data_IF_422347963858
#
_entry.id   IF_422347963858
#
_cell.length_a   1.000
_cell.length_b   1.000
_cell.length_c   1.000
_cell.angle_alpha   90.00
_cell.angle_beta   90.00
_cell.angle_gamma   90.00
#
_symmetry.space_group_name_H-M   'P 1'
#
loop_
_entity.id
_entity.type
_entity.pdbx_description
1 polymer ?
#
# COMPACT_ATOMS: atom_id res chain seq x y z
N UNK A 1 15.39 4.54 20.75
CA UNK A 1 15.83 2.83 20.81
C UNK A 1 15.11 2.53 19.99
N UNK A 2 15.00 1.88 18.94
CA UNK A 2 14.23 0.57 18.52
C UNK A 2 14.01 -0.51 19.19
N UNK A 3 12.82 -0.30 19.67
CA UNK A 3 12.35 -2.18 20.66
C UNK A 3 11.52 -2.43 19.48
N UNK A 4 12.00 -3.95 19.71
CA UNK A 4 11.00 -4.95 19.08
C UNK A 4 10.85 -6.27 19.54
N UNK A 5 9.73 -6.68 19.57
CA UNK A 5 9.24 -7.55 20.59
C UNK A 5 7.99 -8.16 19.66
N UNK A 6 8.44 -9.68 20.23
CA UNK A 6 7.30 -10.94 19.53
C UNK A 6 6.15 -10.83 20.38
N UNK A 7 4.81 -10.42 20.01
CA UNK A 7 3.49 -10.52 20.47
C UNK A 7 2.33 -11.41 19.68
N UNK A 8 1.46 -11.90 20.45
CA UNK A 8 0.43 -12.11 20.05
C UNK A 8 -0.75 -11.31 19.63
N UNK A 9 -1.21 -11.27 18.77
CA UNK A 9 -2.51 -10.06 18.40
C UNK A 9 -3.35 -10.44 17.56
N UNK A 10 -4.28 -10.01 18.16
CA UNK A 10 -5.95 -10.39 17.73
C UNK A 10 -6.21 -11.93 17.13
N UNK A 11 -6.69 -11.77 15.95
CA UNK A 11 -6.83 -13.17 15.39
C UNK A 11 -5.77 -13.75 14.00
N UNK A 12 -4.50 -12.66 13.97
CA UNK A 12 -3.54 -12.61 13.03
C UNK A 12 -2.06 -13.72 14.01
N UNK A 13 -2.11 -14.38 14.73
CA UNK A 13 -1.09 -15.08 15.41
C UNK A 13 -0.56 -14.41 15.62
N UNK A 14 1.45 -14.78 15.79
CA UNK A 14 2.34 -14.40 16.18
C UNK A 14 2.64 -12.92 15.17
N UNK A 15 3.19 -12.20 15.96
CA UNK A 15 3.70 -10.63 15.24
C UNK A 15 5.08 -9.94 15.82
N UNK A 16 5.88 -9.60 14.95
CA UNK A 16 6.88 -8.76 15.49
C UNK A 16 6.23 -6.92 15.63
N UNK A 17 6.04 -6.44 16.88
CA UNK A 17 5.61 -5.01 17.25
C UNK A 17 7.26 -4.51 17.08
N UNK A 18 7.61 -3.60 16.35
CA UNK A 18 8.70 -2.95 16.22
C UNK A 18 8.03 -1.42 16.96
N UNK A 19 8.96 -0.21 17.47
CA UNK A 19 8.43 0.31 17.44
C UNK A 19 10.07 2.10 18.11
N UNK A 20 9.55 2.97 17.37
CA UNK A 20 11.04 4.19 17.99
C UNK A 20 10.51 4.46 19.15
N UNK A 21 9.57 4.62 19.98
CA UNK A 21 9.26 4.91 21.24
C UNK A 21 7.84 6.26 20.80
N UNK A 22 7.66 6.77 19.51
CA UNK A 22 6.81 7.68 18.83
C UNK A 22 5.67 7.04 18.42
N UNK A 23 5.83 5.98 17.40
CA UNK A 23 5.29 5.00 16.65
C UNK A 23 5.63 3.94 17.01
N UNK A 24 4.71 2.92 16.57
CA UNK A 24 4.13 1.49 16.30
C UNK A 24 4.37 0.78 15.07
N UNK A 25 4.68 -0.03 14.32
CA UNK A 25 4.38 -1.24 13.49
C UNK A 25 4.36 -2.41 14.10
N UNK A 26 3.30 -3.43 13.59
CA UNK A 26 3.04 -4.62 13.54
C UNK A 26 2.86 -5.75 12.62
N UNK A 27 3.58 -6.68 12.60
CA UNK A 27 4.56 -7.24 11.21
C UNK A 27 3.87 -8.63 11.92
N UNK A 28 2.68 -9.61 11.21
CA UNK A 28 2.35 -10.74 11.03
C UNK A 28 3.48 -11.69 10.93
N UNK A 29 3.82 -12.55 11.72
CA UNK A 29 4.76 -13.76 11.44
C UNK A 29 4.12 -15.07 11.22
N UNK A 30 2.98 -15.47 11.81
CA UNK A 30 2.72 -16.93 11.13
C UNK A 30 2.16 -16.87 9.71
N UNK A 31 1.45 -15.37 9.39
CA UNK A 31 1.25 -15.20 7.92
C UNK A 31 1.93 -14.04 7.26
N UNK A 32 1.63 -13.75 5.96
CA UNK A 32 2.16 -12.71 5.27
C UNK A 32 3.32 -12.96 4.61
N UNK A 33 4.30 -11.99 4.85
CA UNK A 33 4.57 -10.83 5.55
C UNK A 33 3.05 -9.99 5.97
N UNK A 34 2.48 -8.69 6.59
CA UNK A 34 1.46 -7.90 6.98
C UNK A 34 1.48 -7.24 7.79
N UNK A 35 2.37 -6.13 7.66
CA UNK A 35 2.26 -4.89 8.13
C UNK A 35 0.04 -4.75 8.23
N UNK A 36 0.23 -5.44 10.18
CA UNK A 36 -1.15 -4.81 10.04
C UNK A 36 -2.00 -3.59 11.00
N UNK A 37 -0.99 -3.05 11.48
CA UNK A 37 -0.76 -2.17 12.26
C UNK A 37 0.03 -1.31 12.33
N UNK A 38 -0.24 -0.10 12.02
CA UNK A 38 0.48 1.17 12.06
C UNK A 38 -0.05 2.27 13.30
N UNK A 39 0.35 3.04 13.81
CA UNK A 39 -0.10 3.79 15.26
C UNK A 39 1.12 4.59 15.43
N UNK A 40 0.67 5.73 16.64
CA UNK A 40 1.21 5.86 17.94
C UNK A 40 1.38 4.96 18.80
N UNK A 41 2.02 5.06 19.97
CA UNK A 41 2.06 3.98 20.90
C UNK A 41 0.99 3.12 21.63
N UNK A 42 -0.18 4.10 21.92
CA UNK A 42 -0.97 4.10 22.27
C UNK A 42 -2.49 5.03 21.21
N UNK A 43 -2.04 4.95 19.99
CA UNK A 43 -2.91 5.54 19.32
C UNK A 43 -3.59 4.77 18.89
N UNK A 44 -4.45 5.24 17.63
CA UNK A 44 -5.25 4.07 16.77
C UNK A 44 -4.86 3.83 15.57
N UNK A 45 -4.85 2.74 15.28
CA UNK A 45 -4.56 2.16 14.48
C UNK A 45 -4.89 2.64 12.77
N UNK A 46 -3.95 3.49 12.03
CA UNK A 46 -4.59 3.85 10.38
C UNK A 46 -5.08 2.93 9.52
N UNK A 47 -4.39 1.59 9.81
CA UNK A 47 -4.87 0.51 9.05
C UNK A 47 -5.98 -0.23 9.20
N UNK A 48 -6.72 -0.30 8.32
CA UNK A 48 -7.80 -1.69 8.54
C UNK A 48 -7.10 -3.02 9.21
N UNK A 49 -8.06 -3.44 9.52
CA UNK A 49 -7.85 -4.91 9.79
C UNK A 49 -8.72 -6.11 9.32
N UNK A 50 -9.01 -6.90 8.72
CA UNK A 50 -9.97 -8.01 8.28
C UNK A 50 -10.05 -8.98 9.40
N UNK A 51 -10.22 -8.69 10.44
CA UNK A 51 -10.39 -9.47 11.21
C UNK A 51 -11.67 -10.68 11.48
N UNK A 52 -12.46 -9.96 10.79
CA UNK A 52 -13.51 -11.63 10.40
C UNK A 52 -13.75 -11.98 8.88
N UNK A 53 -11.81 -11.67 7.96
CA UNK A 53 -12.27 -12.25 6.71
C UNK A 53 -13.38 -12.27 6.08
N UNK A 54 -13.72 -10.77 6.00
CA UNK A 54 -14.65 -10.64 4.98
C UNK A 54 -14.77 -10.82 3.33
N UNK A 55 -13.03 -10.71 3.02
CA UNK A 55 -12.92 -10.76 1.74
C UNK A 55 -12.10 -12.02 1.52
N UNK A 56 -12.36 -12.78 0.71
CA UNK A 56 -12.16 -14.43 0.29
C UNK A 56 -12.31 -14.42 -0.78
N UNK A 57 -11.06 -14.88 -1.36
CA UNK A 57 -11.58 -15.66 -2.72
C UNK A 57 -11.03 -16.59 -2.86
N UNK A 58 -12.06 -17.83 -3.61
CA UNK A 58 -11.99 -19.23 -3.23
C UNK A 58 -12.65 -19.74 -4.43
N UNK A 59 -12.53 -18.69 -5.85
CA UNK A 59 -13.04 -19.26 -7.05
C UNK A 59 -12.43 -20.74 -8.01
N UNK A 60 -13.18 -20.77 -8.65
CA UNK A 60 -12.57 -22.21 -9.10
C UNK A 60 -11.10 -22.31 -9.59
N UNK A 61 -11.26 -20.79 -10.30
CA UNK A 61 -9.56 -20.61 -10.64
C UNK A 61 -8.18 -20.94 -9.91
N UNK A 62 -8.15 -20.44 -8.46
CA UNK A 62 -7.86 -20.42 -7.72
C UNK A 62 -7.98 -22.10 -6.67
N UNK A 63 -9.23 -22.16 -6.90
CA UNK A 63 -8.85 -24.36 -6.25
C UNK A 63 -8.19 -24.82 -7.36
N UNK A 64 -7.76 -24.88 -8.16
CA UNK A 64 -6.98 -25.38 -9.50
C UNK A 64 -5.87 -24.98 -9.42
N UNK A 65 -5.17 -23.97 -8.93
CA UNK A 65 -4.10 -23.42 -8.76
C UNK A 65 -3.35 -23.89 -6.90
N UNK A 66 -4.51 -23.51 -6.40
CA UNK A 66 -3.72 -23.47 -4.61
C UNK A 66 -4.27 -24.45 -4.06
N UNK A 67 -5.39 -25.27 -4.82
CA UNK A 67 -6.38 -26.52 -3.70
C UNK A 67 -7.35 -25.75 -2.68
N UNK A 68 -7.28 -26.34 -1.40
CA UNK A 68 -8.21 -25.71 -0.31
C UNK A 68 -7.48 -24.59 -0.25
N UNK A 69 -6.36 -24.04 -0.28
CA UNK A 69 -5.75 -22.48 0.21
C UNK A 69 -6.68 -21.39 -0.53
N UNK A 70 -6.85 -20.39 0.15
CA UNK A 70 -7.86 -19.36 -0.38
C UNK A 70 -6.98 -18.00 0.05
N UNK A 71 -7.34 -17.05 -0.54
CA UNK A 71 -6.69 -15.36 -0.64
C UNK A 71 -7.76 -14.81 0.26
N UNK A 72 -6.80 -14.19 1.16
CA UNK A 72 -7.23 -13.42 2.48
C UNK A 72 -6.72 -11.64 1.90
N UNK A 73 -7.61 -10.96 2.34
CA UNK A 73 -7.29 -9.79 2.02
C UNK A 73 -6.28 -9.45 3.56
N UNK A 74 -6.74 -9.86 4.56
CA UNK A 74 -6.42 -9.92 5.68
C UNK A 74 -6.25 -8.06 6.66
N UNK A 75 -6.28 -7.27 5.41
CA UNK A 75 -6.17 -5.64 5.50
C UNK A 75 -4.99 -5.39 5.73
N UNK A 76 -4.86 -4.37 6.06
CA UNK A 76 -2.99 -3.67 6.78
C UNK A 76 -2.55 -3.39 5.71
N UNK A 77 -1.49 -3.61 5.39
CA UNK A 77 -0.47 -3.70 4.01
C UNK A 77 0.27 -4.82 3.45
N UNK A 78 0.44 -4.99 2.41
CA UNK A 78 1.16 -6.32 1.30
C UNK A 78 1.80 -5.25 0.62
N UNK A 79 2.73 -6.72 -0.15
CA UNK A 79 3.55 -6.46 -1.63
C UNK A 79 3.14 -7.61 -2.89
N UNK A 80 2.87 -7.35 -3.36
CA UNK A 80 2.28 -7.69 -4.84
C UNK A 80 2.99 -7.62 -6.05
N UNK A 81 2.90 -8.54 -7.12
CA UNK A 81 3.34 -7.96 -8.74
C UNK A 81 1.91 -7.66 -9.26
N UNK A 82 2.19 -6.41 -10.32
CA UNK A 82 1.69 -5.89 -10.89
C UNK A 82 1.93 -6.55 -12.26
N UNK A 83 1.04 -6.39 -13.40
CA UNK A 83 -0.26 -6.30 -13.23
C UNK A 83 -1.55 -7.38 -13.06
N UNK A 84 -2.17 -6.66 -12.58
CA UNK A 84 -3.56 -7.51 -11.42
C UNK A 84 -3.77 -8.88 -12.48
N UNK A 85 -3.78 -10.25 -12.36
CA UNK A 85 -3.99 -11.29 -12.74
C UNK A 85 -3.94 -12.47 -12.12
N UNK A 86 -5.37 -13.06 -12.50
CA UNK A 86 -5.59 -14.55 -11.67
C UNK A 86 -5.01 -15.39 -12.34
N UNK A 87 -4.84 -16.57 -11.85
CA UNK A 87 -4.43 -16.98 -10.40
C UNK A 87 -2.89 -15.62 -9.73
N UNK A 88 -2.24 -15.40 -10.57
CA UNK A 88 -0.76 -15.06 -9.77
C UNK A 88 -1.02 -13.77 -8.91
N UNK A 89 -1.59 -12.77 -8.76
CA UNK A 89 -1.56 -12.26 -7.76
C UNK A 89 -2.03 -12.35 -6.82
N UNK A 90 -3.04 -13.11 -6.83
CA UNK A 90 -3.63 -13.80 -5.83
C UNK A 90 -3.15 -15.05 -5.10
N UNK A 91 -1.81 -15.43 -5.46
CA UNK A 91 -1.36 -16.48 -4.44
C UNK A 91 -1.33 -16.15 -3.18
N UNK A 92 -2.03 -17.05 -2.29
CA UNK A 92 -2.43 -17.61 -0.84
C UNK A 92 -0.88 -17.12 0.28
N UNK A 93 -1.19 -16.28 0.63
CA UNK A 93 0.53 -15.92 1.70
C UNK A 93 -0.13 -16.18 3.17
N UNK A 94 -0.95 -17.42 3.11
CA UNK A 94 -1.28 -17.60 4.38
C UNK A 94 -0.40 -18.62 5.23
N UNK A 95 1.20 -18.82 4.72
CA UNK A 95 2.16 -19.72 5.46
C UNK A 95 2.94 -18.82 6.24
N UNK A 96 3.17 -18.97 7.55
CA UNK A 96 4.80 -18.24 8.59
C UNK A 96 5.74 -17.96 7.60
N UNK A 97 6.35 -16.47 8.09
CA UNK A 97 7.50 -16.29 7.72
C UNK A 97 8.53 -16.18 8.46
N UNK A 98 9.76 -16.15 7.75
CA UNK A 98 11.33 -15.76 8.74
C UNK A 98 11.42 -14.11 8.75
N UNK A 99 11.87 -14.23 10.06
CA UNK A 99 12.40 -12.64 10.21
C UNK A 99 13.98 -12.24 10.57
N UNK A 100 14.39 -11.21 10.43
CA UNK A 100 16.02 -11.13 10.98
C UNK A 100 15.58 -9.77 11.46
N UNK A 101 15.87 -9.66 12.75
CA UNK A 101 16.20 -8.18 13.42
C UNK A 101 17.47 -7.23 12.64
N UNK A 102 17.27 -6.01 13.02
CA UNK A 102 18.37 -5.01 12.64
C UNK A 102 18.65 -4.01 13.53
N UNK A 103 18.91 -3.13 13.47
CA UNK A 103 19.16 -1.93 14.34
C UNK A 103 18.26 -1.16 14.63
N UNK A 104 17.85 -0.98 13.35
CA UNK A 104 16.84 -0.05 12.62
C UNK A 104 15.06 -0.83 12.65
N UNK A 105 15.13 -1.92 12.87
CA UNK A 105 13.72 -2.32 12.18
C UNK A 105 14.09 -3.96 12.23
N UNK A 106 13.32 -4.39 10.82
CA UNK A 106 13.67 -5.77 11.05
C UNK A 106 13.62 -6.01 9.18
N UNK A 107 13.54 -6.87 8.68
CA UNK A 107 13.72 -7.98 7.11
C UNK A 107 12.70 -8.92 7.29
N UNK A 108 11.76 -9.05 6.72
CA UNK A 108 10.46 -10.21 6.95
C UNK A 108 10.30 -10.90 5.20
N UNK A 109 10.74 -11.92 4.99
CA UNK A 109 10.75 -12.64 4.11
C UNK A 109 9.83 -13.93 4.32
N UNK A 110 9.05 -13.85 2.75
CA UNK A 110 8.46 -15.02 2.53
C UNK A 110 8.80 -16.32 2.12
N UNK A 111 8.15 -17.46 2.12
CA UNK A 111 9.13 -18.31 1.90
C UNK A 111 8.86 -18.61 0.05
N UNK A 112 9.68 -18.86 -0.39
CA UNK A 112 8.96 -19.02 -2.39
C UNK A 112 8.01 -19.36 -2.82
N UNK A 113 7.24 -18.70 -3.19
CA UNK A 113 6.35 -19.47 -3.83
C UNK A 113 6.14 -20.08 -5.30
N UNK A 114 5.87 -21.02 -4.42
CA UNK A 114 5.69 -22.17 -6.07
C UNK A 114 5.75 -22.19 -7.13
N UNK A 115 4.46 -21.20 -7.41
CA UNK A 115 3.94 -20.95 -8.58
C UNK A 115 4.38 -19.62 -9.33
N UNK A 116 4.98 -18.81 -8.64
CA UNK A 116 5.74 -17.26 -9.02
C UNK A 116 6.72 -17.68 -8.89
N UNK A 117 7.41 -18.33 -8.26
CA UNK A 117 9.08 -18.37 -8.35
C UNK A 117 9.58 -17.12 -8.34
N UNK A 118 8.77 -16.52 -6.93
CA UNK A 118 9.22 -15.18 -6.50
C UNK A 118 9.31 -15.52 -4.95
N UNK A 119 10.60 -14.87 -4.03
CA UNK A 119 10.39 -14.44 -3.02
C UNK A 119 10.34 -12.98 -2.65
N UNK A 120 9.37 -12.79 -1.49
CA UNK A 120 9.09 -11.40 -1.16
C UNK A 120 9.42 -10.60 0.09
N UNK A 121 9.87 -9.85 -0.06
CA UNK A 121 10.38 -9.35 1.31
C UNK A 121 9.82 -8.06 1.62
N UNK A 122 9.57 -7.90 3.04
CA UNK A 122 9.54 -6.41 3.56
C UNK A 122 10.67 -5.90 4.39
N UNK A 123 11.42 -5.03 4.55
CA UNK A 123 12.00 -4.41 5.75
C UNK A 123 11.66 -2.96 6.04
N UNK A 124 11.97 -2.66 6.96
CA UNK A 124 10.92 -1.69 8.21
C UNK A 124 12.28 -1.36 8.87
N UNK A 125 12.61 0.28 8.31
CA UNK A 125 13.47 0.83 9.20
C UNK A 125 12.66 2.27 9.45
N UNK A 126 12.80 2.24 11.08
CA UNK A 126 12.40 3.47 11.74
C UNK A 126 13.92 4.16 12.50
N UNK A 127 13.55 5.22 12.19
CA UNK A 127 14.77 6.77 12.93
C UNK A 127 14.20 7.33 14.47
N UNK A 128 14.90 7.15 15.07
CA UNK A 128 14.73 8.12 16.64
C UNK A 128 13.90 9.41 16.25
N UNK A 129 12.65 9.67 17.21
CA UNK A 129 12.59 11.18 17.32
C UNK A 129 11.40 11.44 16.17
N UNK A 130 11.36 10.58 15.13
CA UNK A 130 9.98 11.22 14.42
C UNK A 130 9.02 10.13 14.52
N UNK A 131 8.03 10.45 13.91
CA UNK A 131 6.76 9.27 13.43
C UNK A 131 7.01 9.18 12.45
N UNK A 132 8.12 8.20 11.95
CA UNK A 132 8.35 8.15 10.58
C UNK A 132 9.03 6.54 10.22
N UNK A 133 8.77 5.68 9.25
CA UNK A 133 9.28 4.61 8.46
C UNK A 133 9.14 4.57 7.44
N UNK A 134 10.82 3.84 7.46
CA UNK A 134 10.95 3.57 5.39
C UNK A 134 10.33 1.89 5.34
N UNK A 135 9.87 1.56 4.67
CA UNK A 135 9.25 0.01 3.61
C UNK A 135 10.18 0.22 2.57
N UNK A 136 11.32 -1.09 2.80
CA UNK A 136 11.76 -1.18 1.16
C UNK A 136 11.24 -2.63 1.14
N UNK A 137 10.75 -2.51 0.08
CA UNK A 137 10.02 -4.13 -0.66
C UNK A 137 10.84 -4.42 -1.79
N UNK A 138 11.23 -6.11 -2.15
CA UNK A 138 12.18 -6.33 -3.08
C UNK A 138 10.95 -8.04 -2.97
N UNK A 139 11.67 -8.32 -4.49
CA UNK A 139 11.01 -9.01 -4.74
C UNK A 139 12.41 -9.83 -6.16
N UNK A 140 12.54 -10.98 -5.58
CA UNK A 140 13.55 -11.78 -6.28
C UNK A 140 12.60 -12.95 -7.36
N UNK A 141 13.17 -12.91 -8.78
CA UNK A 141 12.77 -13.71 -9.38
C UNK A 141 13.76 -15.06 -8.84
N UNK A 142 13.11 -16.18 -8.53
CA UNK A 142 13.74 -17.54 -8.55
C UNK A 142 13.59 -18.68 -9.58
N UNK A 143 12.60 -18.30 -10.32
CA UNK A 143 12.57 -18.74 -11.52
C UNK A 143 13.93 -19.11 -12.51
N UNK A 144 13.96 -19.80 -13.34
CA UNK A 144 14.77 -20.59 -14.53
C UNK A 144 14.79 -19.45 -15.57
N UNK A 145 13.96 -18.22 -15.96
CA UNK A 145 13.62 -17.86 -17.23
C UNK A 145 13.64 -16.26 -16.56
N UNK A 146 13.45 -15.26 -17.40
CA UNK A 146 13.01 -14.03 -17.13
C UNK A 146 11.86 -13.67 -17.39
N UNK A 147 10.96 -12.82 -15.98
CA UNK A 147 9.94 -12.46 -15.88
C UNK A 147 9.19 -10.90 -15.59
N UNK A 148 8.77 -11.10 -16.09
CA UNK A 148 8.30 -9.22 -16.24
C UNK A 148 7.18 -8.76 -15.27
N UNK A 149 7.27 -8.18 -14.14
CA UNK A 149 6.45 -7.37 -13.82
C UNK A 149 6.71 -5.83 -12.90
N UNK A 150 5.82 -5.52 -12.11
CA UNK A 150 6.21 -4.18 -11.54
C UNK A 150 5.92 -4.58 -9.92
N UNK A 151 6.56 -4.18 -9.27
CA UNK A 151 6.30 -4.01 -7.54
C UNK A 151 5.10 -3.55 -7.53
N UNK A 152 4.12 -3.74 -6.67
CA UNK A 152 2.75 -3.46 -5.93
C UNK A 152 2.60 -3.63 -4.51
N UNK A 153 2.88 -2.30 -4.18
CA UNK A 153 2.47 -2.18 -2.30
C UNK A 153 1.09 -1.02 -1.96
N UNK A 154 0.24 -2.44 -1.71
CA UNK A 154 -1.24 -2.35 -1.63
C UNK A 154 -1.48 -1.93 0.17
N UNK A 155 -1.54 -0.78 0.86
CA UNK A 155 -2.07 -0.40 1.92
C UNK A 155 -3.55 -0.24 2.33
N UNK A 156 -4.46 -1.16 3.25
CA UNK A 156 -5.62 -0.93 3.59
C UNK A 156 -5.70 -0.29 4.36
N UNK A 157 -6.47 1.18 4.42
CA UNK A 157 -6.72 1.95 5.78
C UNK A 157 -8.10 1.84 6.23
N UNK A 158 -7.97 2.17 7.77
CA UNK A 158 -9.00 2.46 8.29
C UNK A 158 -10.40 2.82 7.67
N UNK A 159 -11.84 2.58 7.75
CA UNK A 159 -12.75 3.35 7.51
C UNK A 159 -13.10 4.62 7.75
N UNK A 160 -13.37 5.52 6.81
CA UNK A 160 -14.20 6.59 7.34
C UNK A 160 -13.73 8.09 6.80
N UNK A 161 -12.39 8.05 6.50
CA UNK A 161 -11.22 9.01 6.14
C UNK A 161 -11.60 9.61 4.78
N UNK A 162 -10.60 10.98 4.55
CA UNK A 162 -10.48 11.18 2.55
C UNK A 162 -8.66 11.35 2.68
N UNK A 163 -9.07 10.90 1.36
CA UNK A 163 -7.81 10.71 0.52
C UNK A 163 -7.47 11.96 0.06
N UNK A 164 -6.23 12.47 -0.31
CA UNK A 164 -5.82 13.37 -1.51
C UNK A 164 -4.56 13.12 -2.07
N UNK A 165 -4.82 12.88 -3.29
CA UNK A 165 -4.00 12.80 -4.08
C UNK A 165 -3.56 13.76 -5.20
N UNK A 166 -1.96 13.95 -5.23
CA UNK A 166 -1.29 15.31 -6.02
C UNK A 166 -1.90 14.64 -7.62
N UNK A 167 -1.89 15.99 -8.32
CA UNK A 167 -2.22 15.75 -9.89
C UNK A 167 -0.56 16.25 -10.36
N UNK A 168 -0.31 15.80 -11.22
CA UNK A 168 1.03 16.11 -12.32
C UNK A 168 0.91 17.70 -12.43
N UNK A 169 1.58 18.47 -11.93
CA UNK A 169 1.42 19.89 -12.79
C UNK A 169 2.91 20.69 -13.33
N UNK A 170 3.76 19.07 -13.52
CA UNK A 170 4.85 19.74 -14.38
C UNK A 170 3.85 20.47 -15.64
N UNK A 171 5.18 21.53 -16.43
CA UNK A 171 4.52 21.99 -17.15
C UNK A 171 5.09 21.21 -18.45
N UNK A 172 4.24 20.85 -19.17
CA UNK A 172 4.47 20.32 -20.69
C UNK A 172 3.88 20.65 -22.18
N UNK A 173 3.20 21.79 -22.24
CA UNK A 173 2.54 22.14 -23.36
C UNK A 173 3.67 22.07 -24.52
N UNK A 174 2.89 21.68 -25.53
CA UNK A 174 1.80 20.86 -25.95
C UNK A 174 1.29 20.09 -25.38
N UNK A 175 2.24 18.70 -24.96
CA UNK A 175 1.60 17.80 -24.63
C UNK A 175 1.10 17.83 -23.31
N UNK A 176 0.50 16.54 -23.93
CA UNK A 176 -0.25 16.27 -21.85
C UNK A 176 0.82 15.19 -21.25
N UNK A 177 0.32 15.74 -19.70
CA UNK A 177 1.53 14.44 -18.82
C UNK A 177 0.36 14.45 -17.38
N UNK A 178 -0.83 14.40 -17.87
CA UNK A 178 -1.30 13.49 -16.89
C UNK A 178 -2.93 13.00 -17.23
N UNK A 179 -2.20 11.43 -17.06
CA UNK A 179 -2.99 10.33 -17.25
C UNK A 179 -4.04 10.19 -15.97
N UNK A 180 -5.15 9.35 -16.25
CA UNK A 180 -5.74 9.19 -15.23
C UNK A 180 -6.63 7.91 -15.87
N UNK A 181 -6.21 6.53 -15.12
CA UNK A 181 -7.25 5.47 -15.42
C UNK A 181 -8.14 5.26 -14.57
N UNK A 182 -9.54 4.38 -15.43
CA UNK A 182 -10.56 4.47 -14.39
C UNK A 182 -10.84 3.07 -14.41
N UNK A 183 -11.87 2.58 -13.36
CA UNK A 183 -12.62 0.96 -13.43
C UNK A 183 -13.48 1.24 -14.11
N UNK A 184 -14.07 0.29 -14.61
CA UNK A 184 -15.69 -0.15 -15.25
C UNK A 184 -16.50 0.61 -13.92
N UNK A 185 -16.37 0.21 -13.01
CA UNK A 185 -17.73 1.11 -11.84
C UNK A 185 -17.18 2.50 -11.65
N UNK A 186 -15.97 2.56 -11.76
CA UNK A 186 -15.44 4.13 -11.04
C UNK A 186 -17.24 5.43 -11.88
N UNK A 187 -17.82 5.95 -11.24
CA UNK A 187 -18.38 6.71 -11.47
C UNK A 187 -18.15 8.04 -11.22
N UNK A 188 -17.52 9.19 -12.52
CA UNK A 188 -16.68 10.13 -12.53
C UNK A 188 -17.81 11.67 -11.87
N UNK A 189 -19.19 11.30 -11.59
CA UNK A 189 -19.95 11.82 -11.15
C UNK A 189 -20.21 11.73 -9.76
N UNK A 190 -19.31 10.96 -9.19
CA UNK A 190 -19.62 10.61 -7.28
C UNK A 190 -19.21 11.92 -6.90
N UNK A 191 -20.29 12.34 -5.78
CA UNK A 191 -20.30 13.08 -4.93
C UNK A 191 -18.86 13.36 -4.15
N UNK A 192 -18.37 12.01 -4.08
CA UNK A 192 -17.38 11.45 -2.97
C UNK A 192 -16.11 11.92 -3.77
N UNK A 193 -16.27 12.37 -4.67
CA UNK A 193 -14.97 12.75 -5.42
C UNK A 193 -14.52 13.97 -6.20
N UNK A 194 -14.05 14.97 -5.68
CA UNK A 194 -13.35 16.25 -6.37
C UNK A 194 -12.06 16.16 -7.12
N UNK A 195 -12.66 16.44 -8.51
CA UNK A 195 -10.98 16.43 -9.50
C UNK A 195 -11.03 17.98 -9.36
N UNK A 196 -9.85 18.26 -8.59
CA UNK A 196 -9.44 19.70 -8.22
C UNK A 196 -8.66 19.95 -9.84
N UNK A 197 -7.78 21.02 -9.40
CA UNK A 197 -6.81 21.69 -10.56
C UNK A 197 -5.55 20.64 -9.92
N UNK A 198 -5.20 20.49 -8.55
CA UNK A 198 -3.86 20.58 -8.02
C UNK A 198 -4.22 18.78 -7.35
N UNK A 199 -4.98 18.60 -6.76
CA UNK A 199 -5.60 17.45 -6.41
C UNK A 199 -6.34 16.91 -6.53
N UNK A 200 -7.05 15.53 -6.48
CA UNK A 200 -8.11 14.73 -6.15
C UNK A 200 -8.39 14.20 -4.92
N UNK A 201 -9.25 14.60 -4.39
CA UNK A 201 -10.22 14.20 -3.04
C UNK A 201 -11.31 12.75 -3.44
N UNK A 202 -10.97 12.06 -2.37
CA UNK A 202 -11.99 11.29 -2.20
C UNK A 202 -12.31 11.05 -0.75
N UNK A 203 -13.66 11.17 -0.39
CA UNK A 203 -14.48 10.71 0.69
C UNK A 203 -15.01 9.03 0.59
N UNK A 204 -14.16 8.43 1.96
CA UNK A 204 -14.79 7.09 1.55
C UNK A 204 -16.04 7.42 2.02
N UNK A 205 -17.21 6.64 0.92
CA UNK A 205 -18.99 6.06 1.43
C UNK A 205 -18.63 4.82 2.55
N UNK A 206 -18.73 5.03 3.59
CA UNK A 206 -19.17 3.83 4.81
C UNK A 206 -21.01 3.34 4.65
N UNK A 207 -21.96 4.05 3.95
CA UNK A 207 -23.01 3.64 4.20
C UNK A 207 -23.18 2.72 2.93
N UNK A 208 -23.29 3.48 1.35
CA UNK A 208 -23.43 2.35 0.36
C UNK A 208 -22.11 1.28 0.18
N UNK A 209 -22.47 0.26 -0.88
CA UNK A 209 -21.95 -0.59 -1.56
C UNK A 209 -20.83 0.24 -2.80
N UNK A 210 -20.89 1.27 -2.57
CA UNK A 210 -20.09 2.08 -3.71
C UNK A 210 -18.97 1.31 -3.50
N UNK A 211 -18.02 1.51 -5.08
CA UNK A 211 -16.88 1.32 -5.16
C UNK A 211 -16.13 2.21 -5.98
N UNK A 212 -14.94 2.64 -5.54
CA UNK A 212 -14.77 3.17 -6.74
C UNK A 212 -12.91 3.37 -7.22
N UNK A 213 -12.37 3.22 -8.22
CA UNK A 213 -11.07 3.11 -8.25
C UNK A 213 -10.71 3.75 -9.26
N UNK A 214 -9.62 4.67 -9.19
CA UNK A 214 -8.93 5.37 -10.13
C UNK A 214 -6.75 5.19 -10.05
N UNK A 215 -6.56 5.46 -11.17
CA UNK A 215 -5.08 5.05 -10.89
C UNK A 215 -4.57 6.49 -11.22
N UNK A 216 -3.52 7.28 -11.52
CA UNK A 216 -2.46 8.03 -11.66
C UNK A 216 -1.27 8.02 -11.63
N UNK A 217 -0.52 8.74 -12.70
CA UNK A 217 0.80 8.74 -12.94
C UNK A 217 1.28 10.16 -11.66
N UNK A 218 1.59 9.48 -10.82
CA UNK A 218 1.33 10.44 -9.44
C UNK A 218 2.87 10.88 -9.76
N UNK A 219 3.62 12.30 -10.40
CA UNK A 219 4.98 12.40 -10.25
C UNK A 219 5.47 13.24 -8.73
N UNK A 220 4.56 13.28 -8.11
CA UNK A 220 5.32 14.16 -7.26
C UNK A 220 5.37 13.01 -6.24
N UNK A 221 4.73 11.37 -6.46
CA UNK A 221 5.38 10.61 -5.55
C UNK A 221 4.53 10.41 -3.84
N UNK A 222 3.29 10.84 -3.55
CA UNK A 222 3.08 11.05 -2.34
C UNK A 222 1.22 10.97 -2.62
N UNK A 223 0.64 10.20 -1.44
CA UNK A 223 -0.76 10.83 -1.32
C UNK A 223 -1.26 10.38 0.61
N UNK A 224 -2.28 11.32 0.80
CA UNK A 224 -2.13 11.55 2.02
C UNK A 224 -3.69 10.90 2.34
N UNK A 225 -3.81 10.13 3.63
CA UNK A 225 -5.31 10.04 4.35
C UNK A 225 -5.70 10.83 5.83
N UNK A 226 -5.99 11.37 5.63
CA UNK A 226 -7.02 12.06 6.64
C UNK A 226 -7.77 11.65 7.58
N UNK A 227 -8.31 10.79 8.84
CA UNK A 227 -9.17 9.80 9.10
C UNK A 227 -8.88 10.07 10.65
N UNK A 228 -10.19 10.27 11.54
CA UNK A 228 -10.43 10.70 12.81
C UNK A 228 -9.23 11.35 13.31
N UNK A 229 -8.20 12.81 12.72
CA UNK A 229 -7.97 13.31 13.65
C UNK A 229 -6.61 12.99 13.16
N UNK A 230 -6.23 11.72 12.42
CA UNK A 230 -4.35 11.00 12.17
C UNK A 230 -4.32 11.84 10.38
N UNK A 231 -3.28 12.07 10.49
CA UNK A 231 -3.27 12.32 8.66
C UNK A 231 -1.91 11.20 8.84
N UNK A 232 -1.84 10.13 7.67
CA UNK A 232 -1.06 9.33 7.41
C UNK A 232 -0.73 9.91 6.28
N UNK A 233 0.65 9.59 5.74
CA UNK A 233 1.29 10.20 4.53
C UNK A 233 2.10 8.82 4.06
N UNK A 234 1.91 8.79 2.72
CA UNK A 234 2.20 7.34 2.37
C UNK A 234 3.03 8.02 0.74
N UNK A 235 4.74 8.35 0.81
CA UNK A 235 5.53 8.73 0.13
C UNK A 235 6.45 7.52 -0.99
N UNK A 236 6.27 7.70 -1.86
CA UNK A 236 7.44 6.53 -3.27
C UNK A 236 8.11 7.33 -4.35
N UNK A 237 8.71 6.99 -4.86
CA UNK A 237 9.20 7.30 -6.03
C UNK A 237 8.39 6.89 -7.57
N UNK A 238 8.62 8.14 -8.16
CA UNK A 238 7.80 8.36 -9.56
C UNK A 238 8.91 8.51 -10.61
N UNK A 239 9.74 7.29 -11.07
CA UNK A 239 10.72 7.85 -12.56
C UNK A 239 9.87 8.18 -13.47
N UNK A 240 10.56 9.30 -13.96
CA UNK A 240 10.04 10.32 -14.82
C UNK A 240 10.08 9.52 -16.28
N UNK A 241 9.09 8.76 -17.35
CA UNK A 241 8.97 8.21 -18.53
C UNK A 241 9.53 7.01 -18.11
N UNK A 242 9.36 5.95 -16.90
CA UNK A 242 9.16 4.77 -16.49
C UNK A 242 8.62 4.28 -17.25
N UNK A 243 8.24 3.14 -17.52
CA UNK A 243 6.92 1.95 -18.00
C UNK A 243 6.33 1.34 -16.74
N UNK A 244 4.98 1.77 -16.38
CA UNK A 244 4.08 1.52 -15.34
C UNK A 244 2.69 0.51 -16.26
N UNK A 245 2.59 -0.24 -15.03
CA UNK A 245 0.96 -0.90 -15.23
C UNK A 245 -0.09 0.00 -15.65
N UNK A 246 -0.88 -0.66 -15.72
CA UNK A 246 -2.60 -0.40 -15.98
C UNK A 246 -2.65 1.03 -16.81
N UNK A 247 -1.24 1.15 -17.91
CA UNK A 247 -1.60 2.53 -18.83
C UNK A 247 -0.58 3.60 -18.31
N UNK A 248 0.67 3.41 -17.78
CA UNK A 248 1.58 4.23 -16.92
C UNK A 248 1.00 4.94 -15.51
N UNK A 249 0.32 4.08 -14.85
CA UNK A 249 -0.18 4.10 -13.18
C UNK A 249 1.22 3.89 -12.54
N UNK A 250 1.78 5.18 -11.73
CA UNK A 250 2.62 4.32 -10.24
C UNK A 250 1.79 4.78 -9.17
N UNK A 251 0.57 5.26 -9.25
CA UNK A 251 -0.28 5.35 -7.61
C UNK A 251 -1.41 4.62 -8.54
N UNK A 252 -2.22 3.80 -7.78
CA UNK A 252 -4.09 3.76 -7.32
C UNK A 252 -4.88 3.88 -6.49
N UNK A 253 -5.91 3.89 -6.29
CA UNK A 253 -6.81 4.24 -5.08
C UNK A 253 -7.99 3.54 -5.43
N UNK A 254 -8.36 2.34 -4.13
CA UNK A 254 -9.87 1.69 -4.34
C UNK A 254 -10.40 2.17 -3.36
N UNK A 255 -11.44 2.37 -3.06
CA UNK A 255 -12.49 2.30 -2.49
C UNK A 255 -13.72 1.25 -2.15
N UNK A 256 -14.01 1.54 -1.22
CA UNK A 256 -15.57 0.29 -0.70
C UNK A 256 -15.75 0.84 0.94
N UNK A 257 -17.18 0.17 1.71
CA UNK A 257 -17.56 0.87 2.72
C UNK A 257 -16.91 0.44 3.78
N UNK A 258 -15.83 -0.52 3.76
CA UNK A 258 -15.03 -1.25 4.63
C UNK A 258 -13.80 -0.62 4.57
N UNK A 259 -13.07 0.06 3.86
CA UNK A 259 -11.71 0.41 3.63
C UNK A 259 -11.49 1.39 2.35
N UNK A 260 -10.28 2.02 2.23
CA UNK A 260 -9.62 2.65 1.28
C UNK A 260 -8.07 2.03 1.06
N UNK A 261 -7.85 1.98 -0.17
CA UNK A 261 -6.45 1.14 -0.33
C UNK A 261 -5.55 2.24 -1.44
N UNK A 262 -4.64 2.46 -0.77
CA UNK A 262 -3.33 3.65 -1.15
C UNK A 262 -2.39 2.87 -2.24
N UNK A 263 -2.29 2.59 -3.08
CA UNK A 263 -1.58 1.79 -3.98
C UNK A 263 -0.05 2.17 -4.42
N UNK A 264 0.87 1.82 -4.44
CA UNK A 264 2.35 2.43 -4.68
C UNK A 264 2.64 1.41 -5.78
N UNK A 265 3.04 1.78 -7.41
CA UNK A 265 3.82 1.04 -7.87
C UNK A 265 4.75 0.95 -8.93
N UNK A 266 6.05 -0.05 -8.37
CA UNK A 266 7.12 0.21 -8.80
C UNK A 266 7.47 0.33 -10.65
N UNK A 267 8.47 0.49 -11.59
CA UNK A 267 8.53 0.08 -12.78
C UNK A 267 7.81 -1.25 -13.29
N UNK A 268 7.55 -1.61 -14.45
CA UNK A 268 6.64 -2.61 -14.90
C UNK A 268 8.25 -3.27 -16.16
N UNK A 269 8.94 -4.01 -15.76
CA UNK A 269 10.26 -4.55 -16.67
C UNK A 269 10.55 -5.45 -16.24
N UNK A 270 11.12 -6.42 -17.31
CA UNK A 270 11.93 -7.63 -17.06
C UNK A 270 12.64 -7.58 -16.09
N UNK A 271 13.17 -9.04 -14.84
CA UNK A 271 13.93 -9.32 -14.31
C UNK A 271 14.23 -10.62 -14.59
N UNK A 272 15.66 -10.82 -15.23
CA UNK A 272 16.53 -11.85 -15.07
C UNK A 272 16.32 -12.87 -13.90
N UNK A 273 17.12 -14.04 -14.23
CA UNK A 273 16.89 -14.97 -13.15
C UNK A 273 17.55 -14.93 -12.03
N UNK A 274 17.55 -14.50 -10.61
CA UNK A 274 18.21 -14.49 -9.57
C UNK A 274 18.33 -12.62 -9.55
N UNK A 275 17.67 -12.20 -10.11
CA UNK A 275 17.52 -11.02 -9.77
C UNK A 275 16.61 -10.35 -8.70
N UNK A 276 16.72 -8.71 -8.36
CA UNK A 276 15.38 -8.17 -7.43
C UNK A 276 15.74 -7.06 -8.00
N UNK A 277 14.15 -6.65 -7.76
CA UNK A 277 13.92 -5.51 -7.82
C UNK A 277 13.37 -5.03 -6.53
N UNK A 278 13.26 -3.51 -6.10
CA UNK A 278 13.25 -2.90 -5.01
C UNK A 278 11.78 -1.68 -5.82
N UNK A 279 11.23 -1.46 -4.31
CA UNK A 279 10.37 -0.15 -4.33
C UNK A 279 10.31 0.29 -2.69
N UNK A 280 10.50 1.78 -3.05
CA UNK A 280 11.02 1.88 -1.37
C UNK A 280 9.34 3.29 -0.88
N UNK A 281 8.96 2.52 -0.06
CA UNK A 281 8.26 3.71 0.74
C UNK A 281 8.26 4.37 1.65
N UNK A 282 7.98 5.72 2.21
CA UNK A 282 8.14 6.27 3.69
C UNK A 282 6.96 6.65 3.96
N UNK A 283 6.70 6.21 5.32
CA UNK A 283 5.17 6.48 5.91
C UNK A 283 5.28 7.41 7.00
N UNK A 284 4.60 8.43 6.90
CA UNK A 284 4.66 9.33 8.28
C UNK A 284 3.32 9.65 8.87
N UNK A 285 3.40 9.52 10.33
CA UNK A 285 2.01 9.82 11.06
C UNK A 285 2.03 11.17 11.72
N UNK A 286 0.69 11.83 11.33
CA UNK A 286 1.10 12.97 12.19
C UNK A 286 -0.48 12.88 12.77
N UNK A 287 -1.00 14.33 13.91
CA UNK A 287 -2.26 14.43 13.84
C UNK A 287 -2.71 15.65 12.89
N UNK A 288 -3.81 15.94 12.45
CA UNK A 288 -4.30 17.09 11.26
C UNK A 288 -5.77 16.84 11.51
N UNK A 289 -6.44 17.60 10.87
CA UNK A 289 -8.08 17.85 10.68
C UNK A 289 -7.90 17.33 9.32
N UNK A 290 -9.10 16.78 8.82
CA UNK A 290 -9.79 16.56 7.62
C UNK A 290 -10.25 18.34 7.34
N UNK A 291 -9.44 18.43 6.16
CA UNK A 291 -9.25 19.69 5.59
C UNK A 291 -10.79 19.58 4.13
N UNK A 292 -11.46 20.70 4.28
CA UNK A 292 -12.46 21.45 3.40
C UNK A 292 -12.39 20.97 1.54
N UNK A 293 -13.11 21.08 0.81
CA UNK A 293 -13.07 21.06 -0.60
C UNK A 293 -12.01 21.64 -1.23
N UNK A 294 -11.55 22.94 -0.29
CA UNK A 294 -10.60 23.90 -0.68
C UNK A 294 -9.16 23.69 -0.72
N UNK A 295 -8.96 23.82 -1.95
CA UNK A 295 -7.31 23.49 -2.15
C UNK A 295 -6.30 24.46 -1.67
N UNK A 296 -6.84 25.85 -0.81
CA UNK A 296 -5.54 26.52 -0.41
C UNK A 296 -6.06 26.17 0.98
N UNK A 297 -6.52 25.06 1.42
CA UNK A 297 -6.34 23.95 3.09
C UNK A 297 -5.50 23.32 2.89
N UNK A 298 -5.48 22.51 1.58
CA UNK A 298 -4.50 21.03 1.19
C UNK A 298 -3.23 21.89 0.98
N UNK A 299 -3.06 23.12 0.01
CA UNK A 299 -2.11 23.66 -0.01
C UNK A 299 -1.08 23.81 0.80
N UNK A 300 -1.72 24.47 2.28
CA UNK A 300 -0.80 24.67 3.89
C UNK A 300 -0.78 23.38 4.29
N UNK A 301 -1.46 21.78 4.12
CA UNK A 301 -0.93 20.99 4.76
C UNK A 301 0.03 20.26 3.73
N UNK A 302 0.02 20.43 2.81
CA UNK A 302 1.48 20.12 1.38
C UNK A 302 2.48 21.06 2.23
N UNK A 303 2.66 21.72 2.20
CA UNK A 303 3.87 22.99 2.86
C UNK A 303 4.08 22.78 3.92
N UNK A 304 3.53 21.73 4.87
CA UNK A 304 3.32 21.53 6.37
C UNK A 304 4.69 19.91 6.65
N UNK A 305 3.90 19.18 6.08
CA UNK A 305 4.22 17.80 5.89
C UNK A 305 5.24 17.49 4.68
N UNK A 306 4.72 18.08 3.58
CA UNK A 306 5.62 17.15 2.12
C UNK A 306 6.91 18.39 2.10
N UNK A 307 7.72 17.84 2.25
CA UNK A 307 9.16 18.70 2.18
C UNK A 307 9.85 17.92 0.98
#
# INVERSE_FOLDING_TARGET
MIVQKVTDYKNFGKCLEISNGIVKIIVTLDIGPRVINFSYIDGKNILFEDVDRHFVLSHNGMKENFGDDKWYTYGGHRLWTSPETLPRTFYPDNNPISYEETEKGAIFTQPEQKWNQCVFQIEIEMEDGTPDVKLIHRITNKSPWEITFAPWCVTVLSAGGTEIVPQPTRQTQPVSNRRIALWPYAKMNSPLISWGDKYILMRQDTTERNMFKFGINCEDGYSMYLNEGLLFIKRFEHVLDGTYPDGGMSFETYENQLFIEMESLGEYKPLAPGATTEHTEQWSLYNDSIPSFDESEIDKLVEKYIK
#
